data_IF_536578518057
#
_entry.id   IF_536578518057
#
_cell.length_a   1.000
_cell.length_b   1.000
_cell.length_c   1.000
_cell.angle_alpha   90.00
_cell.angle_beta   90.00
_cell.angle_gamma   90.00
#
_symmetry.space_group_name_H-M   'P 1'
#
loop_
_entity.id
_entity.type
_entity.pdbx_description
1 polymer ?
#
# COMPACT_ATOMS: atom_id res chain seq x y z
N UNK A 1 -11.07 21.73 15.83
CA UNK A 1 -12.77 22.18 15.71
C UNK A 1 -12.98 20.79 14.45
N UNK A 2 -13.82 20.62 14.34
CA UNK A 2 -14.57 19.18 13.40
C UNK A 2 -16.09 20.16 13.02
N UNK A 3 -16.47 20.44 11.91
CA UNK A 3 -17.27 21.15 11.56
C UNK A 3 -18.42 19.81 11.52
N UNK A 4 -19.50 21.40 12.07
CA UNK A 4 -20.88 20.05 11.88
C UNK A 4 -21.35 18.91 10.74
N UNK A 5 -21.36 17.66 10.80
CA UNK A 5 -21.89 17.20 9.51
C UNK A 5 -23.63 17.26 8.48
N UNK A 6 -23.78 17.75 9.72
CA UNK A 6 -25.16 18.19 9.12
C UNK A 6 -26.07 19.20 9.85
N UNK A 7 -26.64 20.37 9.36
CA UNK A 7 -27.22 20.84 9.91
C UNK A 7 -28.40 21.45 9.55
N UNK A 8 -29.81 21.65 10.61
CA UNK A 8 -31.55 21.52 9.60
C UNK A 8 -31.84 22.70 10.37
N UNK A 9 -32.47 23.14 9.48
CA UNK A 9 -33.79 24.31 10.00
C UNK A 9 -35.09 23.86 9.75
N UNK A 10 -35.62 23.26 11.34
CA UNK A 10 -37.23 23.74 11.28
C UNK A 10 -37.49 24.47 13.14
N UNK A 11 -38.85 25.03 12.73
CA UNK A 11 -39.00 26.20 13.55
C UNK A 11 -40.05 25.70 14.69
N UNK A 12 -40.14 24.77 14.72
CA UNK A 12 -41.33 24.81 15.55
C UNK A 12 -40.91 23.90 17.27
N UNK A 13 -39.93 23.72 17.78
CA UNK A 13 -39.49 23.45 19.10
C UNK A 13 -38.23 23.36 19.19
N UNK A 14 -37.11 23.83 20.31
CA UNK A 14 -35.68 24.17 20.76
C UNK A 14 -35.10 22.89 20.52
N UNK A 15 -35.44 21.56 20.86
CA UNK A 15 -35.08 20.36 20.88
C UNK A 15 -35.11 19.57 19.71
N UNK A 16 -35.69 20.29 18.41
CA UNK A 16 -35.66 19.30 17.40
C UNK A 16 -34.54 19.58 16.71
N UNK A 17 -33.47 20.36 16.84
CA UNK A 17 -32.22 20.48 16.03
C UNK A 17 -31.21 19.92 16.77
N UNK A 18 -30.97 18.92 16.57
CA UNK A 18 -29.33 18.44 17.51
C UNK A 18 -28.21 18.25 16.55
N UNK A 19 -27.52 18.68 17.04
CA UNK A 19 -25.75 18.61 16.21
C UNK A 19 -25.08 17.76 16.89
N UNK A 20 -25.17 16.75 15.54
CA UNK A 20 -24.66 15.74 15.30
C UNK A 20 -23.31 15.57 15.27
N UNK A 21 -22.21 15.08 16.42
CA UNK A 21 -20.36 15.02 16.18
C UNK A 21 -20.67 13.61 15.74
N UNK A 22 -19.56 13.36 14.86
CA UNK A 22 -18.72 11.73 15.01
C UNK A 22 -17.12 11.97 15.42
N UNK A 23 -16.66 11.17 16.09
CA UNK A 23 -15.25 10.91 16.03
C UNK A 23 -14.75 10.60 15.30
N UNK A 24 -13.40 11.31 14.26
CA UNK A 24 -12.67 10.46 13.33
C UNK A 24 -12.32 9.43 13.67
N UNK A 25 -12.95 8.37 13.57
CA UNK A 25 -12.29 6.66 13.74
C UNK A 25 -11.39 6.56 12.47
N UNK A 26 -11.01 7.22 11.60
CA UNK A 26 -10.12 7.06 10.27
C UNK A 26 -8.71 7.66 10.94
N UNK A 27 -7.91 7.08 11.86
CA UNK A 27 -6.53 6.98 11.90
C UNK A 27 -6.03 5.98 12.64
N UNK A 28 -4.86 5.43 12.84
CA UNK A 28 -4.01 5.36 10.99
C UNK A 28 -4.56 3.39 11.51
N UNK A 29 -4.73 2.89 9.74
CA UNK A 29 -5.12 2.06 9.34
C UNK A 29 -3.91 1.01 9.51
N UNK A 30 -3.73 -0.07 10.23
CA UNK A 30 -2.12 -0.77 10.14
C UNK A 30 -2.81 -1.54 9.39
N UNK A 31 -2.40 -1.87 8.47
CA UNK A 31 -2.79 -3.12 7.19
C UNK A 31 -2.61 -4.91 7.77
N UNK A 32 -3.49 -5.67 8.22
CA UNK A 32 -2.93 -6.77 8.49
C UNK A 32 -2.04 -7.37 8.01
N UNK A 33 -1.16 -8.81 8.52
CA UNK A 33 -0.48 -9.60 7.72
C UNK A 33 -1.23 -9.99 6.79
N UNK A 34 -2.54 -10.59 6.45
CA UNK A 34 -3.01 -10.82 5.21
C UNK A 34 -3.52 -9.85 4.24
N UNK A 35 -3.76 -8.58 4.81
CA UNK A 35 -3.38 -7.51 3.66
C UNK A 35 -2.02 -7.74 2.79
N UNK A 36 -1.37 -7.68 3.46
CA UNK A 36 -0.07 -7.49 3.21
C UNK A 36 0.49 -8.82 2.61
N UNK A 37 0.19 -10.17 2.78
CA UNK A 37 0.30 -11.09 1.82
C UNK A 37 -1.02 -10.69 0.42
N UNK A 38 -2.15 -10.24 0.36
CA UNK A 38 -2.83 -9.94 -0.65
C UNK A 38 -2.08 -8.66 -1.44
N UNK A 39 -1.50 -8.04 -1.12
CA UNK A 39 -0.71 -7.25 -1.83
C UNK A 39 0.51 -8.08 -2.46
N UNK A 40 1.31 -8.23 -1.63
CA UNK A 40 2.40 -9.25 -1.79
C UNK A 40 2.22 -10.14 -2.89
N UNK A 41 0.58 -11.13 -3.19
CA UNK A 41 0.50 -12.14 -4.19
C UNK A 41 -0.04 -10.81 -5.12
N UNK A 42 -0.79 -10.24 -5.07
CA UNK A 42 -1.62 -9.08 -6.47
C UNK A 42 -0.15 -8.70 -7.28
N UNK A 43 0.78 -8.21 -6.71
CA UNK A 43 1.98 -7.61 -7.47
C UNK A 43 2.68 -8.88 -8.11
N UNK A 44 3.16 -9.74 -7.37
CA UNK A 44 4.41 -10.74 -7.64
C UNK A 44 3.61 -11.90 -8.48
N UNK A 45 2.34 -12.15 -8.24
CA UNK A 45 0.79 -13.47 -8.28
C UNK A 45 1.58 -14.68 -7.68
N UNK A 46 2.85 -14.63 -6.62
CA UNK A 46 2.95 -15.90 -5.77
C UNK A 46 3.04 -15.30 -4.36
N UNK A 47 3.25 -15.50 -3.26
CA UNK A 47 3.92 -15.14 -2.00
C UNK A 47 5.60 -15.96 -1.75
N UNK A 48 6.03 -17.20 -2.54
CA UNK A 48 7.13 -17.34 -2.29
C UNK A 48 7.52 -18.45 -3.66
N UNK A 49 8.64 -18.24 -4.07
CA UNK A 49 8.74 -19.23 -5.44
C UNK A 49 9.11 -18.85 -6.70
N UNK A 50 8.37 -19.26 -7.54
CA UNK A 50 9.04 -18.66 -9.61
C UNK A 50 7.64 -17.87 -9.97
N UNK A 51 7.89 -16.78 -10.29
CA UNK A 51 6.26 -16.07 -10.95
C UNK A 51 6.09 -16.67 -12.43
N UNK A 52 4.91 -15.89 -12.57
CA UNK A 52 4.96 -16.53 -13.98
C UNK A 52 5.74 -15.51 -15.25
N UNK A 53 6.77 -15.05 -14.72
CA UNK A 53 7.85 -14.29 -15.61
C UNK A 53 9.25 -15.20 -15.59
N UNK A 54 9.32 -16.19 -14.66
CA UNK A 54 10.26 -16.93 -13.97
C UNK A 54 11.25 -16.04 -13.01
N UNK A 55 10.64 -14.98 -12.25
CA UNK A 55 11.75 -14.19 -11.37
C UNK A 55 11.20 -15.19 -10.01
N UNK A 56 12.44 -15.21 -8.91
CA UNK A 56 12.63 -15.53 -7.85
C UNK A 56 11.90 -14.41 -6.92
N UNK A 57 10.45 -14.92 -6.23
CA UNK A 57 10.10 -14.33 -5.38
C UNK A 57 9.97 -14.80 -4.19
N UNK A 58 10.36 -13.50 -3.22
CA UNK A 58 10.52 -14.13 -1.64
C UNK A 58 9.67 -13.13 -0.55
N UNK A 59 8.81 -13.87 -0.38
CA UNK A 59 7.70 -12.98 1.48
C UNK A 59 7.34 -11.74 0.11
N UNK A 60 6.71 -12.37 -1.22
CA UNK A 60 6.17 -11.30 -2.47
C UNK A 60 6.96 -10.24 -2.97
N UNK A 61 8.16 -10.38 -2.63
CA UNK A 61 9.38 -9.21 -3.14
C UNK A 61 10.00 -10.02 -4.38
N UNK A 62 10.12 -9.41 -5.47
CA UNK A 62 11.53 -10.11 -6.66
C UNK A 62 12.23 -9.01 -5.90
N UNK A 63 13.49 -9.33 -5.69
CA UNK A 63 14.58 -9.19 -5.07
C UNK A 63 15.43 -8.60 -6.17
N UNK A 64 15.85 -9.23 -7.16
CA UNK A 64 16.29 -8.35 -8.63
C UNK A 64 15.55 -8.02 -9.03
N UNK A 65 16.38 -7.06 -9.37
CA UNK A 65 16.10 -5.93 -10.68
C UNK A 65 15.44 -6.31 -11.91
N UNK A 66 14.29 -5.52 -12.33
CA UNK A 66 13.61 -6.45 -13.89
C UNK A 66 13.45 -5.67 -14.23
N UNK A 67 13.16 -5.98 -15.43
CA UNK A 67 11.96 -5.22 -16.64
C UNK A 67 10.28 -5.64 -16.37
N UNK A 68 9.78 -4.94 -16.29
CA UNK A 68 7.92 -5.29 -16.22
C UNK A 68 8.05 -5.43 -17.53
N UNK A 69 6.43 -5.72 -18.23
CA UNK A 69 5.99 -5.56 -19.54
C UNK A 69 5.60 -4.80 -20.21
N UNK A 70 6.02 -3.38 -20.19
CA UNK A 70 6.22 -2.23 -20.77
C UNK A 70 7.68 -1.65 -21.18
N UNK A 71 8.65 -2.81 -20.60
CA UNK A 71 10.16 -2.56 -20.26
C UNK A 71 10.53 -1.38 -18.86
N UNK A 72 10.09 -1.11 -18.10
CA UNK A 72 10.43 -0.24 -17.22
C UNK A 72 11.23 -0.73 -16.10
N UNK A 73 12.52 -0.58 -15.69
CA UNK A 73 13.06 -1.27 -14.40
C UNK A 73 12.15 -0.89 -12.78
N UNK A 74 11.96 -2.42 -12.68
CA UNK A 74 10.85 -2.22 -11.10
C UNK A 74 11.57 -3.67 -10.12
N UNK A 75 11.67 -3.29 -8.99
CA UNK A 75 12.07 -3.89 -8.12
C UNK A 75 11.36 -4.41 -6.78
N UNK A 76 11.42 -5.22 -6.14
CA UNK A 76 10.77 -5.35 -4.55
C UNK A 76 9.12 -5.75 -4.39
N UNK A 77 8.05 -5.19 -4.55
CA UNK A 77 6.50 -5.02 -4.83
C UNK A 77 6.30 -4.33 -5.07
N UNK A 78 6.65 -4.31 -6.80
CA UNK A 78 6.42 -2.89 -7.92
C UNK A 78 6.92 -2.13 -7.64
N UNK A 79 7.39 -1.44 -6.84
CA UNK A 79 8.42 -0.45 -6.98
C UNK A 79 9.51 -0.09 -8.39
N UNK A 80 8.90 1.48 -8.85
CA UNK A 80 9.43 2.01 -10.31
C UNK A 80 11.06 1.72 -9.51
N UNK A 81 12.05 1.53 -10.33
CA UNK A 81 13.37 1.90 -10.40
C UNK A 81 13.62 3.58 -10.96
N UNK A 82 14.29 4.54 -10.12
CA UNK A 82 14.65 5.68 -10.34
C UNK A 82 16.30 5.61 -10.74
N UNK A 83 16.63 7.01 -10.79
CA UNK A 83 17.86 7.38 -11.33
C UNK A 83 18.34 7.27 -9.85
N UNK A 84 17.70 7.63 -8.69
CA UNK A 84 18.55 7.86 -7.74
C UNK A 84 18.58 6.68 -7.07
N UNK A 85 17.93 5.94 -6.98
CA UNK A 85 17.84 4.69 -6.34
C UNK A 85 19.32 4.04 -6.40
N UNK A 86 20.08 4.48 -7.46
CA UNK A 86 21.12 3.50 -8.11
C UNK A 86 21.28 2.31 -8.49
N UNK A 87 20.05 1.73 -8.73
CA UNK A 87 20.06 0.62 -8.69
C UNK A 87 19.99 -0.06 -10.47
N UNK A 88 20.58 -0.74 -10.74
CA UNK A 88 20.62 -1.30 -12.21
C UNK A 88 20.03 -2.71 -12.62
N UNK A 89 19.17 -2.76 -13.94
CA UNK A 89 18.77 -3.74 -13.89
C UNK A 89 19.53 -5.82 -13.64
N UNK A 90 19.07 -6.13 -13.59
CA UNK A 90 19.91 -7.75 -12.68
C UNK A 90 20.34 -7.46 -11.50
N UNK A 91 20.31 -6.74 -10.90
CA UNK A 91 21.05 -5.95 -9.80
C UNK A 91 20.03 -6.97 -8.67
N UNK A 92 20.59 -7.20 -7.59
CA UNK A 92 19.96 -8.27 -6.38
C UNK A 92 20.09 -7.35 -5.29
N UNK A 93 18.71 -7.06 -4.54
CA UNK A 93 18.75 -5.88 -3.68
C UNK A 93 17.97 -7.10 -2.14
N UNK A 94 19.00 -6.68 -0.93
CA UNK A 94 18.32 -6.95 0.11
C UNK A 94 16.96 -6.98 0.47
N UNK A 95 16.71 -7.82 1.32
CA UNK A 95 14.67 -7.53 1.58
C UNK A 95 14.91 -6.27 3.08
N UNK A 96 16.05 -5.96 3.55
CA UNK A 96 15.93 -4.88 4.70
C UNK A 96 16.05 -3.53 3.20
N UNK A 97 16.35 -3.23 1.91
CA UNK A 97 16.55 -2.34 1.36
C UNK A 97 14.85 -1.99 0.77
N UNK A 98 13.60 -3.00 0.63
CA UNK A 98 12.49 -2.77 0.48
C UNK A 98 11.52 -1.82 1.10
N UNK A 99 12.12 -1.81 2.26
CA UNK A 99 11.60 -0.62 3.40
C UNK A 99 9.87 -1.02 3.66
N UNK A 100 9.34 -1.80 2.82
CA UNK A 100 8.10 -2.61 3.14
C UNK A 100 7.51 -2.89 4.61
N UNK A 101 8.54 -3.71 5.23
CA UNK A 101 8.80 -3.94 6.65
C UNK A 101 9.38 -3.49 7.81
N UNK A 102 9.60 -1.85 7.68
CA UNK A 102 10.08 -0.70 8.80
C UNK A 102 8.57 -0.85 10.27
N UNK A 103 8.88 -1.82 10.68
CA UNK A 103 8.14 -1.42 12.48
C UNK A 103 7.93 -0.20 13.09
#
# INVERSE_FOLDING_TARGET
MTDAVCTATTNTTPDSNVTAYTSRLCRPWTVSTDGLEFMAVLESGVLNGKNFLGLQVTDGFILTAYKDNVGIPTVGCGHRILDADKIKAGETITLESTGIFKK
#
